data_IF_343909690014
#
_entry.id   IF_343909690014
#
_cell.length_a   1.000
_cell.length_b   1.000
_cell.length_c   1.000
_cell.angle_alpha   90.00
_cell.angle_beta   90.00
_cell.angle_gamma   90.00
#
_symmetry.space_group_name_H-M   'P 1'
#
loop_
_entity.id
_entity.type
_entity.pdbx_description
1 polymer ?
#
# COMPACT_ATOMS: atom_id res chain seq x y z
N UNK A 1 -16.74 78.45 12.75
CA UNK A 1 -15.51 78.00 11.88
C UNK A 1 -15.08 76.24 12.59
N UNK A 2 -15.32 75.84 13.65
CA UNK A 2 -15.12 74.27 14.34
C UNK A 2 -16.05 73.04 13.36
N UNK A 3 -17.23 73.42 13.32
CA UNK A 3 -18.61 72.64 12.25
C UNK A 3 -17.60 72.10 11.27
N UNK A 4 -17.20 72.93 10.49
CA UNK A 4 -16.68 73.36 9.08
C UNK A 4 -15.65 72.04 8.92
N UNK A 5 -14.85 72.62 9.67
CA UNK A 5 -13.30 72.00 9.88
C UNK A 5 -14.06 70.29 10.48
N UNK A 6 -14.60 69.95 11.61
CA UNK A 6 -15.16 69.02 11.46
C UNK A 6 -16.19 68.01 10.60
N UNK A 7 -16.82 68.40 9.51
CA UNK A 7 -16.61 67.96 8.71
C UNK A 7 -16.12 67.81 7.54
N UNK A 8 -15.05 68.63 7.52
CA UNK A 8 -13.79 68.39 6.77
C UNK A 8 -13.04 66.92 7.04
N UNK A 9 -12.62 66.84 8.44
CA UNK A 9 -11.88 65.88 9.01
C UNK A 9 -12.49 64.64 8.87
N UNK A 10 -13.86 64.06 8.68
CA UNK A 10 -15.01 63.16 9.14
C UNK A 10 -14.77 62.80 7.33
N UNK A 11 -14.72 63.51 6.27
CA UNK A 11 -14.87 63.52 5.17
C UNK A 11 -13.56 62.96 4.62
N UNK A 12 -12.31 63.14 5.17
CA UNK A 12 -10.42 62.97 5.12
C UNK A 12 -10.75 61.11 5.41
N UNK A 13 -11.47 61.19 6.37
CA UNK A 13 -11.68 59.83 7.36
C UNK A 13 -12.09 59.00 6.53
N UNK A 14 -13.42 59.39 5.80
CA UNK A 14 -13.99 58.82 5.12
C UNK A 14 -13.42 58.10 3.99
N UNK A 15 -12.50 58.69 3.34
CA UNK A 15 -11.55 58.94 1.97
C UNK A 15 -10.81 57.95 2.73
N UNK A 16 -9.93 58.22 3.68
CA UNK A 16 -8.62 57.54 3.69
C UNK A 16 -9.61 55.76 4.20
N UNK A 17 -10.27 55.49 5.22
CA UNK A 17 -10.39 54.27 5.78
C UNK A 17 -11.06 53.43 4.63
N UNK A 18 -12.11 54.21 4.13
CA UNK A 18 -12.99 53.25 3.29
C UNK A 18 -12.21 52.14 2.55
N UNK A 19 -10.83 53.02 1.40
CA UNK A 19 -10.88 52.46 0.44
C UNK A 19 -9.92 51.48 1.23
N UNK A 20 -8.99 51.36 2.08
CA UNK A 20 -8.11 50.25 3.33
C UNK A 20 -9.16 49.74 3.86
N UNK A 21 -10.40 49.84 4.29
CA UNK A 21 -11.73 48.54 4.63
C UNK A 21 -11.82 47.49 3.25
N UNK A 22 -12.18 48.56 2.43
CA UNK A 22 -12.40 47.77 0.95
C UNK A 22 -11.41 47.09 0.58
N UNK A 23 -10.39 47.23 0.88
CA UNK A 23 -8.80 46.23 0.08
C UNK A 23 -8.45 45.41 1.37
N UNK A 24 -8.96 45.32 2.26
CA UNK A 24 -8.41 44.37 3.49
C UNK A 24 -9.74 43.22 3.24
N UNK A 25 -11.02 43.47 2.94
CA UNK A 25 -11.96 42.66 2.67
C UNK A 25 -11.64 42.15 1.44
N UNK A 26 -11.62 42.53 0.52
CA UNK A 26 -11.35 42.11 -0.80
C UNK A 26 -10.10 41.24 -1.12
N UNK A 27 -8.92 41.36 -0.05
CA UNK A 27 -7.83 40.54 -0.25
C UNK A 27 -7.81 38.97 0.40
N UNK A 28 -8.92 39.12 1.03
CA UNK A 28 -9.11 38.05 2.25
C UNK A 28 -8.33 38.22 3.10
N UNK A 29 -8.67 37.95 4.51
CA UNK A 29 -7.39 37.53 5.50
C UNK A 29 -6.94 36.85 5.34
N UNK A 30 -5.30 37.30 5.36
CA UNK A 30 -4.09 35.96 4.91
C UNK A 30 -4.56 35.32 5.90
N UNK A 31 -4.91 34.07 5.60
CA UNK A 31 -5.15 32.88 6.78
C UNK A 31 -3.78 32.77 7.85
N UNK A 32 -3.52 33.41 8.68
CA UNK A 32 -2.36 32.70 9.40
C UNK A 32 -2.42 31.50 9.11
N UNK A 33 -1.16 30.99 8.63
CA UNK A 33 -1.01 29.35 9.10
C UNK A 33 -0.84 29.13 10.22
N UNK A 34 -1.78 28.24 10.30
CA UNK A 34 -2.00 28.05 12.14
C UNK A 34 -0.86 26.86 12.25
N UNK A 35 0.65 27.35 13.04
CA UNK A 35 1.03 26.33 13.24
C UNK A 35 0.51 25.13 14.06
N UNK A 36 0.58 23.97 12.96
CA UNK A 36 -0.14 22.56 13.58
C UNK A 36 0.51 22.59 14.04
N UNK A 37 0.37 22.06 15.47
CA UNK A 37 0.94 21.28 16.38
C UNK A 37 1.38 20.01 15.99
N UNK A 38 2.96 19.88 15.96
CA UNK A 38 3.18 18.92 14.89
C UNK A 38 2.88 17.60 16.42
N UNK A 39 1.78 16.96 16.43
CA UNK A 39 1.80 15.69 16.81
C UNK A 39 2.73 14.48 16.16
N UNK A 40 4.00 14.51 17.46
CA UNK A 40 4.68 13.86 16.93
C UNK A 40 3.82 12.10 17.04
N UNK A 41 3.44 11.55 16.17
CA UNK A 41 2.55 10.08 16.02
C UNK A 41 4.03 9.60 16.38
N UNK A 42 3.38 8.53 17.51
CA UNK A 42 3.91 7.44 17.90
C UNK A 42 3.60 5.97 16.98
N UNK A 43 4.30 4.87 16.82
CA UNK A 43 4.08 3.74 16.82
C UNK A 43 4.49 2.66 17.44
N UNK A 44 3.71 1.81 18.12
CA UNK A 44 3.66 0.37 18.57
C UNK A 44 4.00 -0.96 17.80
N UNK A 45 5.55 -0.94 17.78
CA UNK A 45 6.01 -2.72 16.84
C UNK A 45 6.26 -3.49 17.64
N UNK A 46 6.22 -4.74 17.28
CA UNK A 46 6.84 -5.79 17.98
C UNK A 46 7.74 -6.14 16.94
N UNK A 47 9.20 -5.60 17.65
CA UNK A 47 10.65 -6.17 16.84
C UNK A 47 11.78 -7.45 17.49
N UNK A 48 11.81 -8.55 16.77
CA UNK A 48 12.38 -9.83 17.94
C UNK A 48 11.58 -10.09 18.60
N UNK A 49 10.26 -10.28 18.86
CA UNK A 49 9.56 -10.33 19.94
C UNK A 49 9.38 -9.36 21.19
N UNK A 50 9.86 -8.38 20.92
CA UNK A 50 9.76 -7.32 22.55
C UNK A 50 8.57 -6.00 21.29
N UNK A 51 8.24 -5.45 22.06
CA UNK A 51 7.23 -3.91 21.58
C UNK A 51 8.54 -2.84 21.86
N UNK A 52 8.30 -2.08 20.79
CA UNK A 52 9.35 -0.99 20.41
C UNK A 52 8.25 0.13 20.20
N UNK A 53 8.53 1.18 20.90
CA UNK A 53 7.60 2.45 20.27
C UNK A 53 8.80 3.24 19.97
N UNK A 54 8.18 4.01 18.76
CA UNK A 54 8.84 4.87 17.61
C UNK A 54 8.20 5.80 17.34
N UNK A 55 8.77 6.81 16.57
CA UNK A 55 8.46 8.06 15.35
C UNK A 55 7.71 7.45 14.70
N UNK A 56 6.61 8.10 13.62
CA UNK A 56 5.90 7.31 12.84
C UNK A 56 6.81 7.47 11.35
N UNK A 57 8.12 8.30 11.42
CA UNK A 57 8.90 8.56 10.20
C UNK A 57 9.85 7.34 10.56
N UNK A 58 10.77 7.38 11.70
CA UNK A 58 11.30 6.53 11.51
C UNK A 58 11.04 4.80 11.60
N UNK A 59 9.37 4.54 11.73
CA UNK A 59 9.16 3.21 11.54
C UNK A 59 8.53 3.65 10.06
N UNK A 60 8.44 3.99 9.16
CA UNK A 60 8.62 4.28 7.96
C UNK A 60 9.43 4.02 6.75
N UNK A 61 10.99 4.89 7.77
CA UNK A 61 11.80 3.85 6.97
C UNK A 61 12.08 2.17 6.83
N UNK A 62 11.90 1.87 8.16
CA UNK A 62 11.55 0.10 8.17
C UNK A 62 10.66 -0.52 7.33
N UNK A 63 9.80 0.15 6.92
CA UNK A 63 8.66 -0.77 6.33
C UNK A 63 9.25 -0.14 4.79
N UNK A 64 9.42 0.82 4.61
CA UNK A 64 9.34 0.87 2.79
C UNK A 64 10.84 0.11 3.08
N UNK A 65 11.86 -0.33 3.55
CA UNK A 65 12.72 -0.91 3.60
C UNK A 65 12.37 -2.53 2.99
N UNK A 66 11.82 -2.66 3.90
CA UNK A 66 10.86 -4.28 4.22
C UNK A 66 9.87 -4.57 3.02
N UNK A 67 9.61 -3.29 2.37
CA UNK A 67 8.74 -3.50 1.61
C UNK A 67 9.08 -3.66 -0.10
N UNK A 68 10.56 -2.38 -0.18
CA UNK A 68 10.71 -2.06 -1.75
C UNK A 68 12.13 -2.14 -1.70
N UNK A 69 12.68 -2.61 -3.11
CA UNK A 69 14.19 -2.75 -3.09
C UNK A 69 14.79 -1.66 -3.09
N UNK A 70 15.61 -1.53 -2.64
CA UNK A 70 16.73 -0.26 -2.56
C UNK A 70 17.25 0.84 -3.97
N UNK A 71 17.16 -0.01 -4.62
CA UNK A 71 17.41 -0.16 -6.10
C UNK A 71 16.28 1.11 -7.18
N UNK A 72 15.18 0.82 -6.79
CA UNK A 72 13.77 1.24 -7.30
C UNK A 72 14.13 3.29 -7.23
N UNK A 73 13.39 3.59 -8.21
CA UNK A 73 13.26 5.03 -8.43
C UNK A 73 12.58 6.00 -7.51
N UNK A 74 13.33 7.02 -7.52
CA UNK A 74 13.02 7.66 -6.13
C UNK A 74 11.23 7.76 -5.89
N UNK A 75 10.95 8.32 -6.57
CA UNK A 75 9.70 8.85 -7.42
C UNK A 75 8.72 7.75 -6.69
N UNK A 76 8.79 5.97 -6.79
CA UNK A 76 8.63 4.71 -6.45
C UNK A 76 8.48 4.67 -4.97
N UNK A 77 9.74 4.96 -4.18
CA UNK A 77 10.41 4.91 -2.90
C UNK A 77 9.18 6.41 -2.22
N UNK A 78 9.30 7.52 -2.72
CA UNK A 78 7.95 8.54 -2.42
C UNK A 78 7.09 7.52 -2.37
N UNK A 79 6.58 7.27 -3.32
CA UNK A 79 4.52 6.72 -3.26
C UNK A 79 4.65 5.16 -2.46
N UNK A 80 5.45 4.73 -1.84
CA UNK A 80 5.70 3.82 -1.19
C UNK A 80 5.51 4.37 0.16
N UNK A 81 6.57 5.41 0.50
CA UNK A 81 6.32 6.49 2.06
C UNK A 81 5.23 6.53 2.05
N UNK A 82 4.50 7.17 0.97
CA UNK A 82 3.10 7.85 1.20
C UNK A 82 1.69 7.07 1.34
N UNK A 83 2.13 5.72 0.75
CA UNK A 83 1.05 4.49 0.97
C UNK A 83 1.43 3.97 2.38
N UNK A 84 2.09 3.69 2.52
CA UNK A 84 2.73 3.17 4.09
C UNK A 84 2.64 4.18 4.78
N UNK A 85 2.52 5.48 5.16
CA UNK A 85 2.00 6.42 6.11
C UNK A 85 0.68 6.06 6.60
N UNK A 86 -0.88 6.33 4.91
CA UNK A 86 -1.64 6.14 5.03
C UNK A 86 -2.41 5.12 5.72
N UNK A 87 -1.50 3.96 5.26
CA UNK A 87 -2.26 2.52 5.71
C UNK A 87 -1.85 2.65 7.56
N UNK A 88 -0.32 2.81 7.97
CA UNK A 88 -0.33 3.11 9.05
C UNK A 88 -1.22 3.61 10.02
N UNK A 89 -1.56 5.02 9.79
CA UNK A 89 -2.65 6.43 10.56
C UNK A 89 -3.79 5.60 9.98
N UNK A 90 -4.43 5.02 9.14
CA UNK A 90 -5.77 4.20 8.83
C UNK A 90 -6.14 3.39 10.29
N UNK A 91 -4.98 2.51 10.21
CA UNK A 91 -4.92 1.25 10.76
C UNK A 91 -4.98 1.62 12.33
N UNK A 92 -4.08 2.53 12.97
CA UNK A 92 -4.14 3.62 14.14
C UNK A 92 -5.58 4.34 14.10
N UNK A 93 -6.31 4.63 13.23
CA UNK A 93 -7.39 5.32 14.02
C UNK A 93 -8.78 4.02 13.80
N UNK A 94 -8.15 2.82 13.75
CA UNK A 94 -9.11 1.91 13.37
C UNK A 94 -8.95 1.02 14.64
N UNK A 95 -8.29 1.19 15.33
CA UNK A 95 -8.30 0.07 15.94
C UNK A 95 -6.61 0.19 17.20
N UNK A 96 -7.81 0.65 18.43
CA UNK A 96 -7.08 0.94 20.34
C UNK A 96 -5.93 -0.17 20.58
N UNK A 97 -4.57 0.65 20.63
CA UNK A 97 -3.50 -0.27 21.22
C UNK A 97 -2.84 -0.90 20.00
N UNK A 98 -3.16 -1.00 18.97
CA UNK A 98 -2.18 -1.69 17.84
C UNK A 98 -0.99 -1.53 18.38
N UNK A 99 -0.39 -2.99 17.66
CA UNK A 99 1.01 -3.09 17.79
C UNK A 99 1.18 -3.64 16.07
N UNK A 100 1.80 -3.44 15.79
CA UNK A 100 2.31 -3.66 14.51
C UNK A 100 3.62 -4.97 14.29
N UNK A 101 3.44 -5.59 13.22
CA UNK A 101 3.98 -6.55 13.07
C UNK A 101 4.55 -7.09 11.69
N UNK A 102 5.13 -8.22 11.54
CA UNK A 102 5.60 -8.17 10.14
C UNK A 102 4.42 -8.71 9.08
N UNK A 103 3.24 -9.04 10.19
CA UNK A 103 1.86 -10.21 9.33
C UNK A 103 0.77 -9.04 9.21
N UNK A 104 1.30 -7.99 9.77
CA UNK A 104 0.06 -6.52 9.11
C UNK A 104 0.95 -5.70 8.27
N UNK A 105 2.32 -5.57 8.55
CA UNK A 105 3.05 -4.69 7.72
C UNK A 105 4.53 -4.35 7.96
N UNK A 106 5.44 -5.16 6.77
CA UNK A 106 6.41 -5.76 7.11
C UNK A 106 7.44 -4.45 7.73
N UNK A 107 8.75 -4.99 8.47
CA UNK A 107 9.35 -4.06 8.75
C UNK A 107 10.85 -4.25 9.15
N UNK A 108 11.38 -3.44 8.91
CA UNK A 108 13.37 -4.24 8.84
C UNK A 108 13.53 -3.58 9.71
N UNK A 109 14.71 -4.11 10.88
CA UNK A 109 15.69 -3.08 11.43
C UNK A 109 17.14 -2.41 11.00
N UNK A 110 17.31 -1.84 11.06
CA UNK A 110 18.75 -1.48 10.71
C UNK A 110 19.77 -2.48 10.38
N UNK A 111 19.58 -3.52 11.17
CA UNK A 111 20.72 -4.38 11.79
C UNK A 111 20.12 -5.72 10.59
N UNK A 112 18.59 -5.85 9.93
CA UNK A 112 18.29 -6.60 8.91
C UNK A 112 18.50 -5.79 7.61
N UNK A 113 18.59 -4.38 7.46
CA UNK A 113 18.97 -3.88 6.39
C UNK A 113 20.68 -3.61 6.15
N UNK A 114 21.21 -3.54 6.91
CA UNK A 114 23.05 -4.15 7.10
C UNK A 114 22.95 -5.54 6.57
N UNK A 115 22.29 -6.45 7.17
CA UNK A 115 22.49 -8.08 6.34
C UNK A 115 22.34 -7.82 5.47
N UNK A 116 21.00 -7.40 5.18
CA UNK A 116 20.50 -7.41 3.67
C UNK A 116 21.44 -6.92 2.24
N UNK A 117 21.82 -6.03 2.82
CA UNK A 117 22.67 -4.85 2.18
C UNK A 117 24.29 -4.90 1.64
N UNK A 118 24.96 -5.09 3.06
CA UNK A 118 25.92 -5.55 3.52
C UNK A 118 26.35 -4.21 4.04
N UNK A 119 27.14 -4.06 5.08
CA UNK A 119 27.99 -2.71 5.79
C UNK A 119 28.52 -1.91 4.51
N UNK A 120 29.32 -2.65 3.49
CA UNK A 120 29.69 -1.31 2.32
C UNK A 120 28.91 -0.31 1.52
N UNK A 121 27.51 -0.91 1.74
CA UNK A 121 26.20 0.01 0.97
C UNK A 121 25.15 0.34 1.85
N UNK A 122 24.52 -0.24 3.42
CA UNK A 122 23.75 0.08 4.02
C UNK A 122 23.48 1.65 3.66
N UNK A 123 24.72 2.90 4.29
CA UNK A 123 24.27 4.11 4.42
C UNK A 123 24.19 4.81 3.01
N UNK A 124 24.01 4.21 1.77
CA UNK A 124 23.67 5.40 1.07
C UNK A 124 22.30 4.58 0.91
N UNK A 125 21.63 3.38 0.41
CA UNK A 125 20.56 2.76 0.64
C UNK A 125 19.60 3.34 2.11
N UNK A 126 20.30 3.24 2.90
CA UNK A 126 19.56 3.99 4.03
C UNK A 126 18.92 5.13 3.86
N UNK A 127 20.04 6.05 3.38
CA UNK A 127 19.68 7.47 3.28
C UNK A 127 18.62 7.92 1.85
N UNK A 128 19.05 7.05 1.15
CA UNK A 128 18.22 7.20 0.03
C UNK A 128 16.59 6.81 0.25
N UNK A 129 16.19 5.83 0.99
CA UNK A 129 15.12 5.53 1.52
C UNK A 129 14.31 6.54 2.83
N UNK A 130 15.68 6.68 3.69
CA UNK A 130 15.07 7.88 4.64
C UNK A 130 14.32 9.41 4.20
N UNK A 131 15.47 9.63 3.07
CA UNK A 131 15.26 10.78 2.17
C UNK A 131 13.78 10.77 1.91
N UNK A 132 13.50 9.39 1.41
CA UNK A 132 11.82 9.21 0.25
C UNK A 132 10.36 9.58 1.36
N UNK A 133 10.99 9.53 2.59
CA UNK A 133 10.24 9.46 3.85
C UNK A 133 10.01 11.16 4.42
N UNK A 134 10.84 11.56 4.49
CA UNK A 134 11.29 12.91 5.11
C UNK A 134 10.98 13.94 4.00
N UNK A 135 11.35 13.63 2.56
CA UNK A 135 10.45 14.43 1.17
C UNK A 135 8.96 14.47 1.51
N UNK A 136 8.54 13.41 1.93
CA UNK A 136 7.02 13.31 2.15
C UNK A 136 6.54 13.44 3.59
N UNK A 137 7.22 13.86 4.60
CA UNK A 137 6.28 14.30 5.46
C UNK A 137 5.59 14.89 5.91
N UNK A 138 4.24 14.37 6.44
CA UNK A 138 3.21 14.64 6.87
C UNK A 138 2.27 14.28 5.56
N UNK A 139 2.62 13.73 4.29
CA UNK A 139 1.36 13.59 3.23
C UNK A 139 0.88 12.26 3.44
N UNK A 140 -0.42 12.07 3.01
CA UNK A 140 -1.07 10.51 2.72
C UNK A 140 -2.28 11.06 2.09
N UNK A 141 -2.73 9.74 1.58
CA UNK A 141 -3.66 9.73 0.52
C UNK A 141 -4.96 9.76 0.94
N UNK A 142 -6.15 10.55 0.68
CA UNK A 142 -7.18 10.67 1.11
C UNK A 142 -8.26 10.78 -0.03
N UNK A 143 -9.40 10.27 -0.09
CA UNK A 143 -10.71 9.87 -0.74
C UNK A 143 -11.91 10.78 -0.02
N UNK A 144 -12.45 11.93 -0.66
CA UNK A 144 -13.24 12.45 0.07
C UNK A 144 -12.74 12.84 1.49
N UNK A 145 -11.99 13.26 1.63
CA UNK A 145 -11.12 13.61 3.06
C UNK A 145 -10.53 12.72 3.86
N UNK A 146 -11.20 11.56 3.85
CA UNK A 146 -10.96 10.69 4.93
C UNK A 146 -9.60 9.67 4.52
N UNK A 147 -8.72 9.48 5.13
CA UNK A 147 -7.83 8.39 4.77
C UNK A 147 -8.54 7.41 4.33
N UNK A 148 -7.79 6.78 3.02
CA UNK A 148 -7.35 5.72 2.22
C UNK A 148 -7.14 4.20 2.81
N UNK A 149 -7.91 3.24 2.57
CA UNK A 149 -7.07 1.91 2.37
C UNK A 149 -6.21 1.70 1.77
N UNK A 150 -4.59 2.21 1.85
CA UNK A 150 -3.77 2.48 1.03
C UNK A 150 -3.03 0.86 0.83
N UNK A 151 -3.74 -0.01 0.55
CA UNK A 151 -2.72 -1.39 0.35
C UNK A 151 -1.86 -1.50 -0.70
N UNK A 152 -1.26 -1.96 -0.80
CA UNK A 152 -0.14 -2.25 -1.97
C UNK A 152 0.41 -4.18 -1.90
N UNK A 153 0.92 -4.14 -2.96
CA UNK A 153 1.76 -5.34 -3.39
C UNK A 153 2.64 -5.44 -4.11
N UNK A 154 3.70 -6.67 -4.08
CA UNK A 154 5.01 -6.71 -5.01
C UNK A 154 4.70 -6.28 -6.66
N UNK A 155 3.76 -7.09 -7.05
CA UNK A 155 3.81 -7.39 -8.58
C UNK A 155 2.19 -8.10 -8.79
N UNK A 156 1.74 -6.89 -9.86
CA UNK A 156 0.32 -7.43 -10.80
C UNK A 156 0.57 -9.01 -11.41
N UNK A 157 -0.14 -9.25 -12.01
CA UNK A 157 -0.10 -10.37 -12.92
C UNK A 157 -0.59 -9.62 -14.65
N UNK A 158 -0.42 -8.40 -14.36
CA UNK A 158 -0.85 -7.22 -15.56
C UNK A 158 -2.01 -6.00 -15.27
N UNK A 159 -2.34 -6.05 -14.39
CA UNK A 159 -3.19 -5.39 -14.05
C UNK A 159 -4.03 -5.62 -12.41
N UNK A 160 -4.42 -4.61 -11.38
CA UNK A 160 -4.76 -4.86 -10.55
C UNK A 160 -5.73 -5.63 -10.00
N UNK A 161 -6.18 -5.90 -9.11
CA UNK A 161 -7.52 -6.82 -8.78
C UNK A 161 -8.51 -5.16 -8.10
N UNK A 162 -9.72 -5.28 -7.94
CA UNK A 162 -10.78 -4.63 -7.29
C UNK A 162 -10.81 -5.13 -5.80
N UNK A 163 -11.03 -4.40 -4.92
CA UNK A 163 -11.67 -4.53 -3.64
C UNK A 163 -13.07 -5.38 -3.61
N UNK A 164 -13.58 -5.58 -4.46
CA UNK A 164 -14.94 -6.20 -4.89
C UNK A 164 -14.82 -7.67 -5.20
N UNK A 165 -13.81 -7.56 -6.02
CA UNK A 165 -12.94 -9.56 -6.53
C UNK A 165 -12.59 -9.65 -5.33
N UNK A 166 -11.52 -9.23 -5.03
CA UNK A 166 -11.10 -10.25 -3.23
C UNK A 166 -11.61 -9.97 -1.86
N UNK A 167 -12.16 -9.18 -1.78
CA UNK A 167 -13.00 -8.64 -0.27
C UNK A 167 -14.67 -8.66 -0.06
N UNK A 168 -15.12 -9.18 -1.57
CA UNK A 168 -16.18 -8.14 -1.52
C UNK A 168 -16.99 -6.79 -1.71
N UNK A 169 -16.08 -6.38 -0.89
CA UNK A 169 -16.69 -5.31 -0.74
C UNK A 169 -15.83 -3.67 -2.19
N UNK A 170 -16.99 -3.16 -2.13
CA UNK A 170 -17.17 -2.26 -3.51
C UNK A 170 -16.03 -0.71 -2.79
N UNK A 171 -14.89 -0.47 -2.57
CA UNK A 171 -14.31 0.17 -1.98
C UNK A 171 -14.25 1.07 -3.38
N UNK A 172 -14.08 2.40 -3.73
CA UNK A 172 -14.27 3.15 -4.93
C UNK A 172 -12.97 3.85 -5.34
N UNK A 173 -12.12 3.65 -4.48
CA UNK A 173 -10.65 3.92 -4.96
C UNK A 173 -9.76 3.10 -5.10
N UNK A 174 -10.61 1.43 -4.94
CA UNK A 174 -9.14 0.40 -4.86
C UNK A 174 -10.08 -0.57 -5.92
N UNK A 175 -9.89 -0.05 -7.47
CA UNK A 175 -10.62 -0.51 -8.57
C UNK A 175 -9.45 -1.18 -9.14
N UNK A 176 -9.77 -2.25 -10.09
CA UNK A 176 -8.47 -2.70 -11.40
C UNK A 176 -8.69 -1.46 -12.07
N UNK A 177 -6.66 -1.68 -12.03
CA UNK A 177 -6.03 -0.64 -12.86
C UNK A 177 -5.24 -1.26 -13.94
N UNK A 178 -4.55 -0.64 -15.02
CA UNK A 178 -3.61 -1.20 -15.99
C UNK A 178 -2.37 -1.38 -15.30
N UNK A 179 -1.49 -2.65 -15.19
CA UNK A 179 -0.33 -2.37 -14.83
C UNK A 179 0.39 -3.30 -15.93
N UNK A 180 0.42 -3.42 -16.78
CA UNK A 180 1.07 -4.29 -17.65
C UNK A 180 2.71 -4.64 -17.31
N UNK A 181 3.50 -3.63 -17.43
CA UNK A 181 4.77 -3.44 -17.34
C UNK A 181 5.37 -4.29 -16.16
N UNK A 182 4.25 -4.84 -14.71
CA UNK A 182 4.68 -6.14 -14.29
C UNK A 182 5.33 -7.27 -14.71
N UNK A 183 5.17 -7.49 -16.00
CA UNK A 183 5.47 -8.54 -16.95
C UNK A 183 6.77 -9.09 -16.75
N UNK A 184 7.67 -7.75 -16.47
CA UNK A 184 9.36 -6.89 -16.43
C UNK A 184 9.91 -7.60 -15.14
N UNK A 185 9.00 -7.68 -13.88
CA UNK A 185 9.14 -7.80 -12.78
C UNK A 185 10.17 -9.53 -12.76
N UNK A 186 10.99 -9.36 -11.91
CA UNK A 186 11.47 -10.40 -11.56
C UNK A 186 10.75 -11.15 -10.47
N UNK A 187 9.63 -10.58 -10.27
CA UNK A 187 8.73 -11.71 -9.10
C UNK A 187 7.32 -11.59 -9.95
N UNK A 188 7.51 -11.34 -11.66
CA UNK A 188 6.21 -12.05 -12.32
C UNK A 188 5.85 -13.78 -12.32
N UNK A 189 6.72 -14.14 -12.32
CA UNK A 189 6.48 -15.43 -12.78
C UNK A 189 7.21 -16.47 -11.34
N UNK A 190 6.72 -17.36 -10.53
CA UNK A 190 7.03 -18.24 -9.24
C UNK A 190 6.36 -19.44 -9.67
N UNK A 191 7.41 -20.45 -9.68
CA UNK A 191 7.21 -21.83 -9.86
C UNK A 191 7.07 -22.53 -8.75
N UNK A 192 5.83 -23.16 -8.13
CA UNK A 192 6.36 -23.88 -6.82
C UNK A 192 5.79 -25.62 -6.93
N UNK A 193 6.27 -26.48 -5.99
CA UNK A 193 6.70 -28.23 -6.42
C UNK A 193 6.18 -28.49 -5.20
N UNK A 194 5.07 -29.33 -5.33
CA UNK A 194 4.65 -30.29 -4.26
C UNK A 194 4.45 -31.74 -4.33
N UNK A 195 5.44 -32.68 -3.73
CA UNK A 195 4.23 -34.11 -3.71
C UNK A 195 3.30 -34.07 -3.03
N UNK A 196 2.77 -35.13 -3.46
CA UNK A 196 0.69 -35.57 -3.41
C UNK A 196 0.96 -35.03 -1.95
N UNK A 197 1.92 -35.36 -1.33
CA UNK A 197 1.94 -35.70 0.86
C UNK A 197 2.21 -34.54 1.27
N UNK A 198 2.58 -33.70 0.90
CA UNK A 198 3.17 -32.36 1.31
C UNK A 198 1.90 -31.24 1.00
N UNK A 199 1.61 -31.38 -0.71
CA UNK A 199 0.55 -30.58 -0.54
C UNK A 199 -0.54 -30.81 0.13
N UNK A 200 -1.08 -32.56 0.31
CA UNK A 200 -2.10 -32.79 1.09
C UNK A 200 -2.07 -32.35 2.64
N UNK A 201 -0.88 -32.35 2.79
CA UNK A 201 -0.71 -31.98 4.18
C UNK A 201 -0.77 -30.49 4.66
N UNK A 202 -0.03 -29.65 3.76
CA UNK A 202 -0.70 -28.15 3.97
C UNK A 202 -1.66 -27.76 3.92
N UNK A 203 -2.86 -28.64 3.19
CA UNK A 203 -4.22 -28.49 3.18
C UNK A 203 -4.38 -28.62 4.36
N UNK A 204 -4.85 -30.41 5.26
CA UNK A 204 -4.98 -30.64 6.37
C UNK A 204 -4.00 -29.99 7.58
N UNK A 205 -3.65 -28.96 7.76
CA UNK A 205 -3.10 -28.33 8.69
C UNK A 205 -3.98 -27.01 8.51
N UNK A 206 -5.29 -26.76 8.31
CA UNK A 206 -6.11 -25.85 7.58
C UNK A 206 -7.73 -26.54 7.92
N UNK A 207 -7.99 -27.55 7.17
CA UNK A 207 -8.59 -28.07 6.56
C UNK A 207 -8.74 -29.27 6.97
N UNK A 208 -9.03 -30.19 8.35
CA UNK A 208 -8.81 -31.55 8.95
C UNK A 208 -9.27 -32.82 8.13
N UNK A 209 -10.50 -32.53 7.93
CA UNK A 209 -11.40 -33.20 7.00
C UNK A 209 -11.37 -33.19 5.77
N UNK A 210 -10.00 -32.60 5.73
CA UNK A 210 -9.74 -32.61 3.90
C UNK A 210 -9.50 -34.64 3.34
N UNK A 211 -9.91 -34.55 2.45
CA UNK A 211 -9.45 -35.71 1.21
C UNK A 211 -9.98 -35.91 0.00
N UNK A 212 -8.98 -36.48 -1.17
CA UNK A 212 -9.21 -37.02 -2.09
C UNK A 212 -10.20 -38.71 -2.13
N UNK A 213 -10.83 -38.29 -3.01
CA UNK A 213 -12.12 -39.41 -3.26
C UNK A 213 -11.44 -40.63 -4.12
N UNK A 214 -10.62 -40.52 -4.97
CA UNK A 214 -9.89 -41.08 -5.62
C UNK A 214 -8.22 -41.31 -5.75
N UNK A 215 -7.42 -42.28 -6.47
CA UNK A 215 -6.40 -42.25 -6.81
C UNK A 215 -6.07 -41.38 -8.09
N UNK A 216 -7.01 -41.49 -8.76
CA UNK A 216 -7.00 -39.98 -9.80
C UNK A 216 -7.32 -38.68 -8.94
N UNK A 217 -6.00 -38.45 -8.43
CA UNK A 217 -6.11 -36.77 -7.82
C UNK A 217 -6.35 -35.31 -9.08
N UNK A 218 -6.14 -35.47 -10.07
CA UNK A 218 -5.79 -34.90 -10.94
C UNK A 218 -7.38 -34.08 -11.64
N UNK A 219 -8.21 -35.39 -11.05
CA UNK A 219 -9.69 -35.17 -12.20
C UNK A 219 -10.09 -34.45 -10.80
N UNK A 220 -9.24 -34.37 -9.39
CA UNK A 220 -10.35 -34.06 -7.63
C UNK A 220 -9.78 -32.37 -7.91
N UNK A 221 -8.73 -31.60 -8.65
CA UNK A 221 -8.79 -30.47 -8.56
C UNK A 221 -8.97 -29.89 -9.75
N UNK A 222 -9.82 -28.76 -9.29
CA UNK A 222 -10.12 -28.04 -10.67
C UNK A 222 -10.88 -26.24 -9.95
N UNK A 223 -10.64 -25.61 -10.73
CA UNK A 223 -10.47 -24.11 -11.16
C UNK A 223 -11.56 -23.82 -11.32
N UNK A 224 -12.87 -23.27 -10.44
CA UNK A 224 -14.33 -23.10 -10.97
C UNK A 224 -14.49 -21.99 -11.42
N UNK A 225 -13.71 -20.86 -11.16
CA UNK A 225 -13.86 -19.53 -11.56
C UNK A 225 -12.55 -18.48 -10.97
N UNK A 226 -12.76 -17.48 -12.02
CA UNK A 226 -11.62 -16.57 -11.97
C UNK A 226 -11.93 -15.13 -11.96
N UNK A 227 -11.62 -14.32 -11.35
CA UNK A 227 -11.88 -12.96 -11.10
C UNK A 227 -11.11 -12.17 -12.67
N UNK A 228 -12.24 -11.40 -13.38
CA UNK A 228 -11.75 -10.63 -14.44
C UNK A 228 -10.36 -10.58 -14.91
N UNK A 229 -9.38 -10.59 -13.99
CA UNK A 229 -8.25 -10.21 -13.71
C UNK A 229 -7.37 -11.60 -13.84
N UNK A 230 -7.83 -12.42 -14.16
CA UNK A 230 -7.46 -13.96 -14.02
C UNK A 230 -7.36 -14.89 -12.49
N UNK A 231 -7.19 -14.05 -11.71
CA UNK A 231 -6.75 -14.71 -10.23
C UNK A 231 -7.70 -15.79 -9.82
N UNK A 232 -7.53 -16.73 -9.39
CA UNK A 232 -8.66 -17.72 -8.76
C UNK A 232 -9.67 -17.71 -7.60
N UNK A 233 -10.76 -17.43 -8.34
CA UNK A 233 -11.77 -16.89 -7.04
C UNK A 233 -11.93 -18.31 -6.11
N UNK A 234 -12.41 -19.51 -6.64
CA UNK A 234 -12.84 -20.03 -6.21
C UNK A 234 -12.22 -21.33 -7.10
N UNK A 235 -11.76 -22.42 -6.09
CA UNK A 235 -11.36 -23.97 -6.65
C UNK A 235 -11.60 -25.06 -5.95
N UNK A 236 -11.97 -25.93 -6.38
CA UNK A 236 -12.72 -27.40 -5.80
C UNK A 236 -10.78 -28.19 -5.66
N UNK A 237 -10.87 -28.65 -4.21
CA UNK A 237 -9.71 -29.60 -4.43
C UNK A 237 -10.15 -30.64 -3.49
N UNK A 238 -10.19 -32.04 -4.37
CA UNK A 238 -10.94 -33.23 -2.88
C UNK A 238 -12.42 -32.81 -2.86
N UNK A 239 -12.88 -32.87 -1.62
CA UNK A 239 -13.84 -32.49 -1.05
C UNK A 239 -13.68 -30.91 -0.30
N UNK A 240 -13.35 -30.27 -0.74
CA UNK A 240 -13.34 -28.67 -0.38
C UNK A 240 -13.54 -28.04 -1.85
N UNK A 241 -13.89 -26.70 -1.34
CA UNK A 241 -14.19 -25.72 -2.45
C UNK A 241 -13.52 -24.26 -1.61
N UNK A 242 -12.54 -23.90 -2.12
CA UNK A 242 -11.88 -23.07 -1.64
C UNK A 242 -11.58 -21.77 -1.99
N UNK A 243 -11.28 -20.43 -1.53
CA UNK A 243 -11.01 -18.89 -1.98
C UNK A 243 -9.63 -19.21 -2.76
N UNK A 244 -9.34 -18.79 -3.73
CA UNK A 244 -8.02 -18.90 -4.36
C UNK A 244 -6.80 -18.26 -3.30
N UNK A 245 -7.81 -16.83 -2.66
CA UNK A 245 -6.45 -16.40 -1.71
C UNK A 245 -6.26 -17.12 -0.59
N UNK A 246 -7.25 -18.47 0.60
CA UNK A 246 -7.04 -18.67 0.74
C UNK A 246 -6.18 -20.71 0.51
N UNK A 247 -6.15 -20.80 -1.02
CA UNK A 247 -5.24 -21.75 -1.13
C UNK A 247 -3.81 -21.37 -1.52
N UNK A 248 -3.83 -19.79 -1.93
CA UNK A 248 -2.84 -19.03 -1.69
C UNK A 248 -1.79 -19.21 -0.60
N UNK A 249 -2.58 -19.13 0.79
CA UNK A 249 -1.93 -18.63 2.27
C UNK A 249 -1.73 -20.54 2.87
N UNK A 250 -2.52 -21.46 2.53
CA UNK A 250 -2.44 -22.54 2.67
C UNK A 250 -1.42 -23.22 1.78
N UNK A 251 -0.46 -22.82 0.60
CA UNK A 251 0.06 -23.69 0.02
C UNK A 251 1.55 -22.55 -0.28
N UNK A 252 1.68 -21.41 0.61
CA UNK A 252 2.72 -20.59 0.73
C UNK A 252 2.97 -19.82 -1.11
N UNK A 253 1.80 -19.68 -1.66
CA UNK A 253 1.75 -19.43 -3.01
C UNK A 253 2.20 -17.83 -3.36
N UNK A 254 2.79 -17.30 -4.32
CA UNK A 254 3.05 -16.02 -4.62
C UNK A 254 1.71 -15.02 -4.53
N UNK A 255 0.71 -15.85 -5.30
CA UNK A 255 -0.15 -14.96 -5.76
C UNK A 255 -1.59 -15.93 -5.80
N UNK A 256 -2.49 -15.56 -5.70
CA UNK A 256 -3.85 -16.71 -6.35
C UNK A 256 -4.39 -16.71 -7.48
N UNK A 257 -3.35 -15.90 -8.32
CA UNK A 257 -3.27 -15.84 -9.99
C UNK A 257 -2.27 -17.14 -10.35
N UNK A 258 -3.01 -18.62 -10.30
CA UNK A 258 -2.05 -19.38 -10.47
C UNK A 258 -2.60 -20.55 -11.20
N UNK A 259 -1.82 -21.30 -12.33
CA UNK A 259 -2.62 -22.63 -12.85
C UNK A 259 -1.31 -23.98 -11.91
N UNK A 260 -2.34 -24.64 -11.72
CA UNK A 260 -2.38 -25.72 -11.28
C UNK A 260 -1.69 -27.10 -12.58
N UNK A 261 -1.18 -27.82 -11.87
CA UNK A 261 -0.42 -29.43 -12.67
C UNK A 261 -0.25 -30.21 -12.26
N UNK A 262 -1.04 -31.45 -12.28
CA UNK A 262 -0.53 -32.43 -11.70
C UNK A 262 -0.40 -33.48 -12.30
N UNK A 263 1.09 -34.43 -11.96
CA UNK A 263 1.38 -35.36 -12.67
C UNK A 263 1.56 -36.92 -11.88
N UNK A 264 1.55 -37.48 -12.01
CA UNK A 264 1.85 -38.62 -11.31
C UNK A 264 2.90 -38.97 -9.60
N UNK A 265 4.11 -37.92 -9.99
CA UNK A 265 5.08 -37.62 -9.04
C UNK A 265 4.87 -36.40 -8.43
N UNK A 266 3.84 -35.39 -8.86
CA UNK A 266 4.31 -33.92 -8.34
C UNK A 266 3.10 -32.85 -8.59
N UNK A 267 2.48 -31.98 -7.61
CA UNK A 267 1.44 -30.69 -7.85
C UNK A 267 2.62 -29.78 -8.47
N UNK A 268 2.64 -29.24 -9.53
CA UNK A 268 3.46 -28.18 -9.76
C UNK A 268 2.63 -26.95 -9.63
N UNK A 269 3.13 -25.77 -9.28
CA UNK A 269 1.96 -24.82 -9.14
C UNK A 269 2.87 -23.31 -10.12
N UNK A 270 2.46 -22.59 -11.15
CA UNK A 270 2.77 -21.83 -11.65
C UNK A 270 1.71 -20.04 -11.31
N UNK A 271 2.59 -19.38 -10.23
CA UNK A 271 1.91 -18.67 -10.08
C UNK A 271 2.26 -17.16 -10.85
N UNK A 272 1.44 -16.09 -11.12
CA UNK A 272 1.47 -14.67 -12.18
C UNK A 272 1.59 -13.58 -10.95
N UNK A 273 2.35 -12.64 -10.98
CA UNK A 273 2.45 -11.76 -9.98
C UNK A 273 2.70 -12.37 -8.74
N UNK A 274 2.88 -11.54 -7.87
CA UNK A 274 3.15 -11.94 -6.37
C UNK A 274 2.40 -10.63 -5.18
N UNK A 275 1.54 -11.31 -3.99
CA UNK A 275 1.06 -10.36 -3.69
C UNK A 275 -1.17 -10.80 -3.80
N UNK A 276 -1.61 -9.36 -3.36
CA UNK A 276 -3.32 -10.52 -3.24
C UNK A 276 -3.41 -9.08 -4.76
N UNK A 277 -2.79 -8.28 -5.44
CA UNK A 277 -3.54 -7.88 -6.69
C UNK A 277 -4.10 -6.45 -6.09
N UNK A 278 -4.24 -6.29 -5.18
CA UNK A 278 -5.34 -4.80 -4.75
C UNK A 278 -4.61 -3.71 -4.78
N UNK A 279 -4.76 -2.24 -4.85
CA UNK A 279 -4.69 -1.23 -4.86
C UNK A 279 -2.81 -1.19 -5.81
N UNK A 280 -2.02 -0.29 -4.98
CA UNK A 280 -0.38 0.12 -5.95
C UNK A 280 0.31 -0.69 -5.92
N UNK A 281 0.51 -0.97 -7.10
CA UNK A 281 1.97 -2.37 -8.12
C UNK A 281 3.32 -1.62 -7.69
N UNK A 282 4.09 -1.91 -6.34
CA UNK A 282 5.42 -1.67 -6.29
C UNK A 282 6.36 -1.99 -7.11
N UNK A 283 6.21 -3.22 -7.87
CA UNK A 283 7.12 -2.96 -9.53
C UNK A 283 6.37 -1.89 -10.81
N UNK A 284 5.29 -1.92 -10.52
CA UNK A 284 4.36 -1.08 -11.67
C UNK A 284 4.50 0.49 -10.94
N UNK A 285 4.73 0.83 -9.46
CA UNK A 285 5.00 2.11 -9.97
C UNK A 285 6.75 2.27 -9.94
N UNK A 286 7.43 1.91 -9.66
CA UNK A 286 8.94 1.39 -10.29
C UNK A 286 8.51 2.02 -11.70
N UNK A 287 7.91 1.42 -12.21
CA UNK A 287 8.07 1.39 -14.28
C UNK A 287 7.17 2.64 -14.28
N UNK A 288 6.45 3.36 -13.31
CA UNK A 288 5.96 4.86 -13.55
C UNK A 288 6.93 5.84 -13.65
N UNK A 289 7.66 5.64 -12.02
CA UNK A 289 8.82 6.36 -11.75
C UNK A 289 9.61 6.28 -13.11
N UNK A 290 9.60 5.23 -13.68
CA UNK A 290 11.38 5.24 -14.59
C UNK A 290 10.39 6.12 -15.82
N UNK A 291 9.28 6.19 -15.80
CA UNK A 291 8.67 6.63 -17.03
C UNK A 291 8.10 8.33 -16.70
N UNK A 292 8.73 8.57 -15.22
CA UNK A 292 9.16 10.61 -15.18
C UNK A 292 7.63 10.40 -14.76
N UNK A 293 7.21 9.48 -14.13
CA UNK A 293 5.96 10.32 -13.19
C UNK A 293 6.46 10.35 -12.00
N UNK A 294 5.64 11.57 -11.03
CA UNK A 294 5.79 11.56 -10.03
C UNK A 294 4.76 10.86 -8.82
N UNK A 295 5.37 10.93 -7.89
CA UNK A 295 4.78 10.05 -6.37
C UNK A 295 3.68 10.29 -6.50
N UNK A 296 3.15 11.83 -6.63
CA UNK A 296 1.41 12.03 -6.85
C UNK A 296 0.78 11.24 -7.81
N UNK A 297 1.14 11.36 -8.66
CA UNK A 297 1.33 10.99 -10.10
C UNK A 297 0.72 9.02 -10.15
N UNK A 298 1.93 8.53 -9.58
CA UNK A 298 1.42 7.01 -8.88
C UNK A 298 0.29 7.00 -8.26
N UNK A 299 0.31 7.33 -6.97
CA UNK A 299 -0.93 7.41 -6.09
C UNK A 299 -2.14 7.33 -6.75
N UNK A 300 -2.27 8.63 -7.04
CA UNK A 300 -3.31 8.88 -7.82
C UNK A 300 -3.75 7.98 -9.47
N UNK A 301 -2.79 7.44 -9.41
CA UNK A 301 -3.04 6.72 -10.77
C UNK A 301 -3.51 5.14 -10.01
N UNK A 302 -3.10 4.23 -8.93
CA UNK A 302 -3.44 3.45 -8.42
C UNK A 302 -4.55 3.26 -7.58
N UNK A 303 -5.04 4.97 -6.78
CA UNK A 303 -5.70 4.74 -6.21
C UNK A 303 -7.20 5.80 -6.54
N UNK A 304 -7.78 5.07 -7.36
CA UNK A 304 -8.67 5.92 -8.17
C UNK A 304 -9.36 7.00 -8.03
N UNK A 305 -9.46 8.06 -8.01
CA UNK A 305 -9.55 9.12 -7.44
C UNK A 305 -9.68 9.72 -6.14
N UNK A 306 -8.82 9.08 -5.03
CA UNK A 306 -7.93 9.29 -4.10
C UNK A 306 -6.91 10.18 -5.18
N UNK A 307 -6.42 11.77 -4.00
CA UNK A 307 -5.42 12.13 -3.92
C UNK A 307 -4.55 12.58 -2.64
N UNK A 308 -3.39 13.11 -3.38
CA UNK A 308 -2.71 12.38 -2.08
C UNK A 308 -2.99 14.58 -1.70
N UNK A 309 -2.53 14.59 -0.21
CA UNK A 309 -3.29 15.75 0.35
C UNK A 309 -1.79 15.43 1.77
N UNK A 310 -1.95 17.13 2.38
CA UNK A 310 -0.86 16.85 3.70
C UNK A 310 -1.91 16.61 5.16
N UNK A 311 -1.42 16.16 5.86
CA UNK A 311 -2.08 16.08 7.28
C UNK A 311 -2.61 17.69 7.72
N UNK A 312 -3.40 17.86 8.44
CA UNK A 312 -3.96 18.95 8.89
C UNK A 312 -3.31 19.41 10.24
#
# INVERSE_FOLDING_TARGET
MREKVMTILLVILIICFIPIFVTTMLRGIPKEKQDSEVVDTTVRVMVNGEEKVMALDDYLIGVVAAEMPYNFYEEALKAQAVAARTYTLKKLGDYDNLIFSNDLQAYLTEEDMENRWGTGSFAKYYSKIKKAVEDTADEVVVYQGDLIEAVFHSTSSGKTQSAKEVWGQDIPYLVSVDSAEDVNSPEYLHNSTYTLQDFTSKIKAYETDFQFYSADVASEIQIINRTPEGYVAKIQIGNKILDGEVVRKYLDLASSNFTINVTDDQIEVLCKGYGHGVGMSQYGADSLAQKGYSYKEILEYYYTGAVVSELP
#
